data_IF_820955353901
#
_entry.id   IF_820955353901
#
_cell.length_a   1.000
_cell.length_b   1.000
_cell.length_c   1.000
_cell.angle_alpha   90.00
_cell.angle_beta   90.00
_cell.angle_gamma   90.00
#
_symmetry.space_group_name_H-M   'P 1'
#
loop_
_entity.id
_entity.type
_entity.pdbx_description
1 polymer ?
#
# COMPACT_ATOMS: atom_id res chain seq x y z
N UNK A 1 28.40 -12.32 -6.76
CA UNK A 1 28.62 -12.11 -4.96
C UNK A 1 27.83 -13.51 -4.18
N UNK A 2 27.77 -14.23 -4.70
CA UNK A 2 27.92 -15.29 -3.65
C UNK A 2 29.24 -16.19 -3.05
N UNK A 3 30.32 -15.10 -3.52
CA UNK A 3 31.59 -15.20 -2.92
C UNK A 3 32.39 -14.14 -1.69
N UNK A 4 31.40 -13.06 -2.15
CA UNK A 4 32.09 -11.45 -0.89
C UNK A 4 30.82 -12.12 0.49
N UNK A 5 31.96 -12.54 1.55
CA UNK A 5 31.28 -12.18 2.57
C UNK A 5 30.56 -11.01 3.74
N UNK A 6 29.46 -11.20 3.89
CA UNK A 6 28.78 -9.91 4.36
C UNK A 6 29.33 -9.03 5.21
N UNK A 7 30.29 -9.23 5.96
CA UNK A 7 31.47 -8.29 6.44
C UNK A 7 32.45 -7.87 5.44
N UNK A 8 32.88 -8.27 4.30
CA UNK A 8 33.81 -7.82 3.73
C UNK A 8 32.70 -6.30 2.98
N UNK A 9 31.28 -6.33 2.67
CA UNK A 9 30.51 -5.27 2.08
C UNK A 9 30.25 -4.85 3.44
N UNK A 10 30.43 -4.28 4.22
CA UNK A 10 30.45 -3.16 5.73
C UNK A 10 32.41 -2.95 5.49
N UNK A 11 33.10 -3.65 5.81
CA UNK A 11 34.23 -3.23 6.05
C UNK A 11 35.06 -2.42 5.01
N UNK A 12 34.34 -2.69 3.21
CA UNK A 12 35.06 -2.02 2.22
C UNK A 12 33.81 -0.41 2.06
N UNK A 13 33.12 -0.31 2.72
CA UNK A 13 32.27 1.12 2.86
C UNK A 13 31.19 0.66 1.42
N UNK A 14 30.85 -0.37 0.89
CA UNK A 14 29.97 -1.02 -0.43
C UNK A 14 28.42 -0.39 -0.25
N UNK A 15 27.99 0.72 0.07
CA UNK A 15 27.19 1.45 0.75
C UNK A 15 25.67 0.70 -0.35
N UNK A 16 26.12 0.76 -1.45
CA UNK A 16 24.97 0.32 -2.23
C UNK A 16 24.24 -0.95 -2.23
N UNK A 17 25.69 -2.11 -1.90
CA UNK A 17 25.27 -3.64 -1.56
C UNK A 17 24.92 -3.41 -0.04
N UNK A 18 24.23 -2.78 0.88
CA UNK A 18 23.83 -2.95 2.27
C UNK A 18 22.62 -3.81 2.42
N UNK A 19 21.67 -3.32 1.22
CA UNK A 19 20.59 -3.99 1.27
C UNK A 19 20.48 -5.22 0.81
N UNK A 20 21.52 -5.49 0.25
CA UNK A 20 22.15 -7.24 -0.28
C UNK A 20 22.67 -7.89 0.26
N UNK A 21 22.99 -7.15 1.39
CA UNK A 21 24.35 -7.93 2.34
C UNK A 21 23.45 -9.48 2.59
N UNK A 22 21.87 -8.66 3.16
CA UNK A 22 20.85 -9.51 4.02
C UNK A 22 20.60 -11.42 3.33
N UNK A 23 20.91 -11.26 2.22
CA UNK A 23 20.73 -12.52 1.30
C UNK A 23 22.45 -13.45 1.06
N UNK A 24 23.36 -12.76 1.36
CA UNK A 24 24.58 -13.24 1.86
C UNK A 24 24.48 -14.69 2.81
N UNK A 25 25.03 -15.88 2.28
CA UNK A 25 24.79 -16.76 3.25
C UNK A 25 25.41 -16.54 4.70
N UNK A 26 26.45 -16.02 5.04
CA UNK A 26 27.10 -15.44 6.43
C UNK A 26 26.50 -13.91 6.71
N UNK A 27 25.08 -13.84 6.65
CA UNK A 27 24.70 -12.60 6.83
C UNK A 27 24.13 -12.46 8.50
N UNK A 28 25.01 -11.86 9.16
CA UNK A 28 24.24 -11.34 10.54
C UNK A 28 23.57 -10.20 10.63
N UNK A 29 21.93 -10.56 11.08
CA UNK A 29 20.62 -9.66 10.79
C UNK A 29 21.45 -8.57 11.25
N UNK A 30 21.78 -8.45 12.88
CA UNK A 30 21.79 -7.40 12.89
C UNK A 30 23.32 -6.59 12.77
N UNK A 31 23.95 -6.83 12.32
CA UNK A 31 24.85 -6.46 11.72
C UNK A 31 24.44 -5.64 10.18
N UNK A 32 23.85 -6.49 9.97
CA UNK A 32 23.08 -6.10 8.51
C UNK A 32 22.57 -4.56 8.84
N UNK A 33 21.27 -4.81 9.68
CA UNK A 33 20.53 -3.66 10.70
C UNK A 33 21.57 -2.37 10.79
N UNK A 34 22.26 -2.59 11.45
CA UNK A 34 23.56 -1.80 12.53
C UNK A 34 23.79 -0.84 11.10
N UNK A 35 24.63 -1.54 10.55
CA UNK A 35 25.39 -0.92 9.33
C UNK A 35 24.32 -0.04 8.33
N UNK A 36 23.17 -0.82 8.32
CA UNK A 36 22.29 -0.06 7.36
C UNK A 36 21.71 1.49 7.73
N UNK A 37 21.73 1.33 9.44
CA UNK A 37 21.06 2.48 10.04
C UNK A 37 22.15 3.74 9.89
N UNK A 38 23.61 2.94 10.28
CA UNK A 38 24.53 4.23 10.26
C UNK A 38 24.45 4.79 9.19
N UNK A 39 24.42 3.94 7.90
CA UNK A 39 24.37 4.27 6.37
C UNK A 39 23.60 5.67 6.21
N UNK A 40 22.65 5.58 6.65
CA UNK A 40 21.01 6.20 6.65
C UNK A 40 21.55 7.03 7.03
N UNK A 41 22.03 6.81 8.34
CA UNK A 41 22.15 8.47 9.75
C UNK A 41 22.92 9.25 8.66
N UNK A 42 24.31 8.88 8.69
CA UNK A 42 25.15 9.82 8.06
C UNK A 42 25.30 10.02 6.51
N UNK A 43 23.92 9.79 5.77
CA UNK A 43 23.33 10.32 4.23
C UNK A 43 24.32 9.50 3.23
N UNK A 44 24.96 8.26 3.64
CA UNK A 44 25.36 7.71 2.58
C UNK A 44 24.48 6.69 1.65
N UNK A 45 23.37 6.55 2.67
CA UNK A 45 21.86 6.04 1.80
C UNK A 45 20.54 6.77 1.85
N UNK A 46 19.67 6.47 1.44
CA UNK A 46 18.63 7.13 1.58
C UNK A 46 17.56 6.13 2.19
N UNK A 47 16.38 6.88 2.98
CA UNK A 47 15.80 6.00 3.85
C UNK A 47 14.74 4.61 3.19
N UNK A 48 15.12 4.98 2.03
CA UNK A 48 14.59 3.95 0.81
C UNK A 48 14.62 2.54 0.95
N UNK A 49 16.09 2.74 1.28
CA UNK A 49 17.17 1.45 1.49
C UNK A 49 16.41 0.72 2.42
N UNK A 50 15.48 0.90 3.98
CA UNK A 50 14.79 -0.13 4.85
C UNK A 50 13.63 -0.35 3.64
N UNK A 51 13.44 -0.09 3.03
CA UNK A 51 12.10 -0.38 2.44
C UNK A 51 12.93 -2.15 1.49
N UNK A 52 13.75 -1.65 0.90
CA UNK A 52 14.64 -2.87 0.06
C UNK A 52 15.14 -3.69 0.64
N UNK A 53 15.83 -3.23 1.96
CA UNK A 53 16.11 -3.92 3.22
C UNK A 53 15.30 -5.47 3.37
N UNK A 54 13.94 -4.81 3.72
CA UNK A 54 12.98 -5.70 4.18
C UNK A 54 12.01 -6.32 3.16
N UNK A 55 12.22 -6.25 2.08
CA UNK A 55 11.88 -7.07 0.65
C UNK A 55 12.91 -8.02 0.47
N UNK A 56 13.85 -7.39 0.52
CA UNK A 56 15.21 -8.48 0.27
C UNK A 56 15.54 -9.26 1.24
N UNK A 57 14.93 -8.94 2.51
CA UNK A 57 15.06 -10.40 3.82
C UNK A 57 14.31 -11.28 3.41
N UNK A 58 12.98 -10.84 3.18
CA UNK A 58 11.53 -11.62 2.74
C UNK A 58 11.85 -12.80 2.14
N UNK A 59 13.12 -12.61 1.48
CA UNK A 59 13.65 -13.67 0.26
C UNK A 59 14.06 -14.64 0.79
N UNK A 60 14.47 -14.55 1.92
CA UNK A 60 15.96 -15.63 2.93
C UNK A 60 14.82 -15.85 4.32
N UNK A 61 14.09 -14.85 4.91
CA UNK A 61 13.49 -15.28 6.46
C UNK A 61 12.01 -15.18 5.92
N UNK A 62 11.67 -15.93 7.41
CA UNK A 62 10.10 -15.27 7.14
C UNK A 62 10.07 -14.19 7.66
N UNK A 63 8.14 -13.95 7.19
CA UNK A 63 7.36 -12.34 7.35
C UNK A 63 7.21 -11.82 8.59
N UNK A 64 7.32 -12.74 9.35
CA UNK A 64 7.38 -12.49 11.08
C UNK A 64 8.73 -12.18 11.46
N UNK A 65 9.79 -13.21 11.27
CA UNK A 65 10.74 -12.77 11.53
C UNK A 65 11.91 -11.57 11.26
N UNK A 66 11.15 -10.97 9.55
CA UNK A 66 12.23 -9.61 9.00
C UNK A 66 11.25 -8.62 9.71
N UNK A 67 9.69 -8.84 10.14
CA UNK A 67 8.92 -7.55 10.68
C UNK A 67 9.80 -6.86 12.19
N UNK A 68 10.37 -8.33 12.67
CA UNK A 68 11.05 -8.68 14.41
C UNK A 68 12.17 -7.36 13.66
N UNK A 69 13.02 -7.93 12.85
CA UNK A 69 14.32 -7.38 12.48
C UNK A 69 14.24 -5.94 11.62
N UNK A 70 13.34 -5.74 10.94
CA UNK A 70 12.99 -4.36 10.40
C UNK A 70 11.77 -3.88 10.83
N UNK A 71 11.46 -3.32 11.55
CA UNK A 71 10.70 -2.64 12.34
C UNK A 71 9.85 -1.83 11.35
N UNK A 72 8.20 -1.51 11.88
CA UNK A 72 7.78 -0.68 11.29
C UNK A 72 8.24 0.91 10.96
N UNK A 73 8.33 0.80 12.10
CA UNK A 73 9.24 2.79 12.99
C UNK A 73 10.07 2.90 11.47
N UNK A 74 10.22 1.94 11.20
CA UNK A 74 11.64 2.65 10.46
C UNK A 74 11.54 2.70 8.71
N UNK A 75 9.76 1.68 8.50
CA UNK A 75 9.48 1.89 7.13
C UNK A 75 8.74 3.14 7.48
N UNK A 76 8.31 3.47 8.10
CA UNK A 76 7.24 4.72 8.52
C UNK A 76 8.30 6.29 8.25
N UNK A 77 9.42 6.01 8.05
CA UNK A 77 10.02 6.97 8.03
C UNK A 77 10.65 6.83 6.18
N UNK A 78 10.42 5.99 5.65
CA UNK A 78 10.44 6.09 3.99
C UNK A 78 9.32 7.07 3.17
N UNK A 79 9.18 7.49 2.16
CA UNK A 79 8.52 8.12 1.30
C UNK A 79 7.76 7.31 0.48
N UNK A 80 8.63 6.24 0.00
CA UNK A 80 7.48 5.38 -0.81
C UNK A 80 6.69 4.58 0.44
N UNK A 81 6.89 3.98 0.91
CA UNK A 81 5.90 3.69 2.13
C UNK A 81 4.96 4.72 2.63
N UNK A 82 5.28 6.02 2.97
CA UNK A 82 3.83 6.99 2.83
C UNK A 82 3.09 6.85 1.86
N UNK A 83 3.90 7.16 1.04
CA UNK A 83 3.08 7.59 -0.26
C UNK A 83 2.00 6.20 -0.76
N UNK A 84 2.43 4.83 -1.04
CA UNK A 84 1.65 3.91 -0.81
C UNK A 84 0.79 3.45 0.12
N UNK A 85 1.07 4.11 1.42
CA UNK A 85 -0.08 3.68 2.47
C UNK A 85 -1.48 5.03 2.10
N UNK A 86 -0.98 6.54 2.18
CA UNK A 86 -1.88 7.23 1.54
C UNK A 86 -2.76 6.80 0.57
N UNK A 87 -2.04 6.31 -0.83
CA UNK A 87 -2.61 6.13 -1.78
C UNK A 87 -3.62 4.61 -1.21
N UNK A 88 -3.16 3.44 -0.83
CA UNK A 88 -4.07 3.10 -0.16
C UNK A 88 -5.23 3.04 1.18
N UNK A 89 -4.81 4.10 1.62
CA UNK A 89 -6.34 4.81 2.12
C UNK A 89 -6.98 5.34 1.23
N UNK A 90 -6.59 6.53 0.52
CA UNK A 90 -7.59 7.32 -0.30
C UNK A 90 -8.14 5.77 -1.18
N UNK A 91 -7.78 4.86 -2.04
CA UNK A 91 -8.45 3.48 -2.44
C UNK A 91 -9.36 2.70 -1.38
N UNK A 92 -9.13 2.84 -0.09
CA UNK A 92 -9.95 2.10 0.80
C UNK A 92 -11.37 2.74 1.12
N UNK A 93 -10.76 4.26 1.45
CA UNK A 93 -12.16 5.39 1.38
C UNK A 93 -13.57 5.03 0.06
N UNK A 94 -12.44 5.02 -1.28
CA UNK A 94 -13.35 4.83 -2.30
C UNK A 94 -14.40 3.72 -2.67
N UNK A 95 -13.18 2.72 -1.83
CA UNK A 95 -14.45 1.36 -1.72
C UNK A 95 -15.37 1.51 -0.59
N UNK A 96 -15.36 1.62 0.80
CA UNK A 96 -15.99 1.83 1.83
C UNK A 96 -16.99 2.52 0.99
N UNK A 97 -17.07 3.72 0.24
CA UNK A 97 -18.04 4.49 -0.10
C UNK A 97 -18.67 4.11 -1.58
N UNK A 98 -17.83 3.01 -2.08
CA UNK A 98 -18.90 2.53 -2.82
C UNK A 98 -20.16 1.50 -2.79
N UNK A 99 -19.32 0.17 -1.95
CA UNK A 99 -20.12 -0.18 -0.55
C UNK A 99 -21.18 0.31 0.10
N UNK A 100 -21.41 1.35 0.67
CA UNK A 100 -22.21 2.24 1.38
C UNK A 100 -23.33 2.52 0.31
N UNK A 101 -22.58 2.95 -0.34
CA UNK A 101 -24.40 3.47 -2.04
C UNK A 101 -24.91 1.76 -2.21
N UNK A 102 -24.12 0.99 -2.94
CA UNK A 102 -25.03 -0.50 -2.89
C UNK A 102 -25.24 -0.78 -1.59
N UNK A 103 -24.84 -0.89 -0.60
CA UNK A 103 -25.74 -1.46 0.95
C UNK A 103 -27.15 -0.48 1.14
N UNK A 104 -26.87 0.91 0.71
CA UNK A 104 -28.30 1.65 0.87
C UNK A 104 -28.92 1.37 -0.09
N UNK A 105 -28.97 1.30 -1.33
CA UNK A 105 -29.67 1.05 -2.64
C UNK A 105 -30.31 -0.21 -2.26
N UNK A 106 -29.61 -1.39 -1.61
CA UNK A 106 -30.12 -2.92 -1.49
C UNK A 106 -30.96 -2.67 -0.28
N UNK A 107 -30.76 -1.82 1.05
CA UNK A 107 -31.34 -1.77 2.32
C UNK A 107 -32.58 -0.88 1.34
N UNK A 108 -32.70 -0.19 0.77
CA UNK A 108 -34.02 0.64 0.29
C UNK A 108 -34.83 0.11 -0.75
N UNK A 109 -34.28 -0.54 -1.51
CA UNK A 109 -34.97 -0.96 -2.65
C UNK A 109 -34.86 -2.68 -2.97
N UNK A 110 -34.34 -4.05 -2.15
CA UNK A 110 -33.85 -5.19 -1.72
C UNK A 110 -32.91 -5.86 -2.71
N UNK A 111 -32.73 -5.31 -3.71
CA UNK A 111 -31.33 -5.87 -4.86
C UNK A 111 -31.28 -4.51 -5.38
N UNK A 112 -29.96 -4.74 -5.74
CA UNK A 112 -29.14 -3.43 -6.76
C UNK A 112 -28.68 -4.29 -7.96
N UNK A 113 -29.36 -3.66 -9.30
CA UNK A 113 -29.20 -4.06 -10.49
C UNK A 113 -27.81 -4.53 -10.98
N UNK A 114 -27.35 -5.43 -11.48
CA UNK A 114 -25.66 -5.81 -11.79
C UNK A 114 -24.96 -4.40 -12.88
N UNK A 115 -26.35 -4.03 -13.38
CA UNK A 115 -25.69 -2.97 -14.17
C UNK A 115 -25.40 -1.44 -13.22
N UNK A 116 -26.07 -1.18 -12.70
CA UNK A 116 -25.80 0.20 -11.37
C UNK A 116 -25.01 -0.02 -10.98
N UNK A 117 -24.45 -1.36 -10.23
CA UNK A 117 -23.33 -1.36 -9.46
C UNK A 117 -21.91 -1.10 -10.44
N UNK A 118 -22.36 -2.41 -11.36
CA UNK A 118 -20.55 -2.02 -12.70
C UNK A 118 -20.83 -0.62 -12.98
N UNK A 119 -21.52 0.15 -12.70
CA UNK A 119 -21.48 1.84 -13.26
C UNK A 119 -20.93 2.43 -12.14
N UNK A 120 -21.65 2.48 -11.02
CA UNK A 120 -20.89 3.29 -9.79
C UNK A 120 -19.42 2.44 -9.42
N UNK A 121 -19.08 1.33 -9.73
CA UNK A 121 -17.99 0.64 -9.65
C UNK A 121 -16.81 1.58 -10.78
N UNK A 122 -17.26 1.75 -12.04
CA UNK A 122 -16.43 2.61 -13.12
C UNK A 122 -16.79 3.85 -12.61
N UNK A 123 -17.67 4.66 -12.19
CA UNK A 123 -17.31 5.93 -11.46
C UNK A 123 -16.14 6.12 -10.04
N UNK A 124 -16.31 4.95 -9.67
CA UNK A 124 -15.12 5.29 -8.51
C UNK A 124 -13.59 5.12 -8.92
N UNK A 125 -13.05 4.67 -10.57
CA UNK A 125 -12.57 4.07 -10.78
C UNK A 125 -11.62 5.54 -11.59
N UNK A 126 -12.92 5.92 -12.27
CA UNK A 126 -12.64 7.39 -13.44
C UNK A 126 -12.41 8.92 -12.39
N UNK A 127 -13.41 8.58 -11.28
CA UNK A 127 -13.95 9.74 -10.46
C UNK A 127 -14.49 9.71 -9.37
N UNK A 128 -13.55 9.19 -8.15
CA UNK A 128 -14.03 8.92 -6.81
C UNK A 128 -14.87 10.69 -5.78
N UNK A 129 -14.25 11.61 -6.45
CA UNK A 129 -15.39 12.62 -5.85
C UNK A 129 -16.78 12.46 -5.86
N UNK A 130 -16.93 11.61 -7.11
CA UNK A 130 -18.79 11.64 -7.52
C UNK A 130 -19.23 10.78 -6.69
N UNK A 131 -18.72 10.03 -5.74
CA UNK A 131 -19.57 8.83 -4.56
C UNK A 131 -20.30 9.49 -3.18
N UNK A 132 -19.77 10.70 -3.06
CA UNK A 132 -20.39 11.53 -1.98
C UNK A 132 -22.06 11.77 -2.59
N UNK A 133 -21.50 12.58 -3.76
CA UNK A 133 -22.95 13.26 -4.33
C UNK A 133 -24.00 11.60 -5.04
N UNK A 134 -23.69 10.84 -5.37
CA UNK A 134 -24.02 9.45 -5.55
C UNK A 134 -24.48 8.89 -4.06
N UNK A 135 -23.84 8.94 -2.65
CA UNK A 135 -24.46 8.41 -1.74
C UNK A 135 -25.98 9.35 -1.64
N UNK A 136 -25.82 10.71 -1.44
CA UNK A 136 -27.09 11.51 -1.44
C UNK A 136 -27.92 10.90 -2.43
N UNK A 137 -27.60 11.12 -3.65
CA UNK A 137 -28.71 10.37 -4.65
C UNK A 137 -29.22 9.28 -4.47
N UNK A 138 -28.26 7.98 -3.79
CA UNK A 138 -28.90 6.75 -3.47
C UNK A 138 -29.56 7.11 -1.98
N UNK A 139 -29.80 8.10 -1.22
CA UNK A 139 -31.07 8.52 -0.59
C UNK A 139 -31.86 9.10 -0.85
N UNK A 140 -31.99 9.73 -1.43
CA UNK A 140 -33.16 10.89 -2.35
C UNK A 140 -33.67 10.28 -3.04
N UNK A 141 -33.35 8.91 -4.10
CA UNK A 141 -34.10 8.90 -5.44
C UNK A 141 -35.32 8.23 -4.35
N UNK A 142 -36.38 8.22 -5.15
CA UNK A 142 -37.88 7.45 -4.86
C UNK A 142 -37.76 6.06 -5.26
N UNK A 143 -36.98 5.71 -6.09
CA UNK A 143 -37.43 4.17 -6.40
C UNK A 143 -35.82 3.87 -7.20
N UNK A 144 -35.47 2.83 -7.59
CA UNK A 144 -34.58 2.43 -8.17
C UNK A 144 -34.43 2.56 -9.61
N UNK A 145 -35.15 3.02 -10.25
CA UNK A 145 -35.33 3.15 -11.88
C UNK A 145 -34.66 4.52 -12.01
N UNK A 146 -35.19 5.87 -10.80
CA UNK A 146 -34.70 7.14 -10.35
C UNK A 146 -33.62 7.32 -10.28
N UNK A 147 -32.59 6.07 -9.74
CA UNK A 147 -31.45 6.36 -9.46
C UNK A 147 -30.54 5.62 -10.60
N UNK A 148 -31.02 5.09 -11.62
CA UNK A 148 -30.94 4.64 -12.80
C UNK A 148 -30.43 5.44 -13.65
N UNK A 149 -31.54 6.26 -14.21
CA UNK A 149 -31.39 6.86 -14.58
C UNK A 149 -30.52 8.60 -14.53
N UNK A 150 -30.42 9.10 -13.59
CA UNK A 150 -29.98 9.84 -12.38
C UNK A 150 -28.51 9.25 -12.77
N UNK A 151 -28.12 8.41 -12.23
CA UNK A 151 -26.44 7.67 -13.11
C UNK A 151 -26.42 7.72 -14.06
N UNK A 152 -27.27 7.29 -14.98
CA UNK A 152 -27.72 7.69 -16.39
C UNK A 152 -26.38 9.22 -16.95
N UNK A 153 -26.64 10.08 -15.83
CA UNK A 153 -26.30 11.25 -16.46
C UNK A 153 -25.45 12.02 -16.20
N UNK A 154 -24.42 11.26 -14.53
CA UNK A 154 -23.50 11.53 -13.68
C UNK A 154 -21.83 10.55 -14.27
N UNK A 155 -22.17 10.10 -15.69
CA UNK A 155 -20.97 9.39 -16.22
C UNK A 155 -20.77 8.98 -17.74
#
# INVERSE_FOLDING_TARGET
>A
MWELKSKKIFEKKLYGLYPLAWLIADADPDECLRNLEYAIEHGYLGRECYVCARVLAELKYPPEVVKEMIGDELLKQSTFYKETLEEGLSKGVAIGREEGILSTLAARFGAVPDRSSRRIHRIRERNSSLLDDLLKLAVTTKDIGEFERKLGEMG
#
